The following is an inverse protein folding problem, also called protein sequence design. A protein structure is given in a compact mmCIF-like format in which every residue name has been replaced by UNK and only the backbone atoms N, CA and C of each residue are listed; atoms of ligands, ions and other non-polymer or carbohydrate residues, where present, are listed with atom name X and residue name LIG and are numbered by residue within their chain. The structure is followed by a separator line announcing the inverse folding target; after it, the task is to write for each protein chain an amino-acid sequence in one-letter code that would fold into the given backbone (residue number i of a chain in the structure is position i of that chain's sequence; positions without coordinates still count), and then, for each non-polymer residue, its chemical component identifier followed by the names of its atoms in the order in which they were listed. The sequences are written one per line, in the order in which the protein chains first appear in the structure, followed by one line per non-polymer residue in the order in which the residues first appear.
data_IF_457117937362
#
_entry.id   IF_457117937362
#
_cell.length_a   1.000
_cell.length_b   1.000
_cell.length_c   1.000
_cell.angle_alpha   90.00
_cell.angle_beta   90.00
_cell.angle_gamma   90.00
#
_symmetry.space_group_name_H-M   'P 1'
#
loop_
_entity.id
_entity.type
_entity.pdbx_description
1 polymer ?
#
# COMPACT_ATOMS: atom_id res chain seq x y z
N UNK A 1 51.06 -36.58 7.83
CA UNK A 1 50.37 -36.72 6.66
C UNK A 1 49.33 -35.64 6.29
N UNK A 2 49.63 -34.34 6.95
CA UNK A 2 48.61 -33.43 6.37
C UNK A 2 49.11 -32.78 4.95
N UNK A 3 50.69 -32.79 5.01
CA UNK A 3 51.08 -32.17 3.30
C UNK A 3 51.20 -32.64 2.05
N UNK A 4 51.13 -34.42 2.19
CA UNK A 4 50.88 -35.22 1.28
C UNK A 4 50.18 -36.47 1.55
N UNK A 5 49.19 -36.33 2.09
CA UNK A 5 47.92 -37.39 2.18
C UNK A 5 46.85 -37.45 1.59
N UNK A 6 45.57 -37.98 1.39
CA UNK A 6 44.32 -37.67 1.01
C UNK A 6 44.01 -36.92 1.13
N UNK A 7 44.05 -35.83 2.17
CA UNK A 7 43.54 -34.14 2.34
C UNK A 7 44.24 -32.55 1.70
N UNK A 8 45.99 -33.49 1.48
CA UNK A 8 46.65 -32.55 1.48
C UNK A 8 47.00 -32.14 0.06
N UNK A 9 47.15 -30.88 -0.23
CA UNK A 9 47.29 -30.28 -2.09
C UNK A 9 48.43 -31.18 -2.63
N UNK A 10 48.62 -31.91 -2.55
CA UNK A 10 49.87 -32.98 -3.47
C UNK A 10 49.11 -33.10 -4.97
N UNK A 11 48.01 -33.29 -5.54
CA UNK A 11 47.67 -34.11 -6.86
C UNK A 11 47.32 -32.60 -7.82
N UNK A 12 48.36 -32.65 -9.09
CA UNK A 12 47.93 -31.88 -9.80
C UNK A 12 47.02 -32.28 -11.14
N UNK A 13 45.67 -31.54 -11.35
CA UNK A 13 45.09 -32.09 -12.51
C UNK A 13 45.18 -30.65 -13.70
N UNK A 14 45.41 -31.92 -14.64
CA UNK A 14 45.44 -30.70 -16.54
C UNK A 14 44.30 -30.19 -16.21
N UNK A 15 44.85 -28.66 -17.12
CA UNK A 15 43.95 -27.81 -16.82
C UNK A 15 43.16 -26.60 -15.92
N UNK A 16 44.23 -27.01 -14.78
CA UNK A 16 44.05 -26.42 -13.53
C UNK A 16 45.39 -25.85 -13.01
N UNK A 17 45.94 -24.21 -12.28
CA UNK A 17 46.94 -23.68 -11.76
C UNK A 17 47.53 -23.93 -10.56
N UNK A 18 46.74 -24.56 -9.49
CA UNK A 18 47.13 -25.03 -8.00
C UNK A 18 46.77 -26.34 -8.38
N UNK A 19 47.69 -26.95 -7.12
CA UNK A 19 47.40 -28.05 -6.42
C UNK A 19 46.17 -28.38 -5.69
N UNK A 20 45.41 -29.32 -5.91
CA UNK A 20 44.23 -29.66 -4.83
C UNK A 20 44.27 -31.83 -4.21
N UNK A 21 43.89 -31.19 -3.17
CA UNK A 21 43.36 -32.45 -2.57
C UNK A 21 42.64 -33.67 -3.48
N UNK A 22 43.07 -35.05 -3.64
CA UNK A 22 42.97 -36.08 -4.41
C UNK A 22 41.92 -36.27 -4.58
N UNK A 23 40.91 -35.73 -3.87
CA UNK A 23 38.96 -36.23 -3.81
C UNK A 23 38.80 -35.60 -5.04
N UNK A 24 39.36 -33.95 -4.59
CA UNK A 24 38.90 -32.80 -5.77
C UNK A 24 39.77 -33.09 -7.16
N UNK A 25 41.08 -33.57 -7.08
CA UNK A 25 41.51 -33.58 -8.51
C UNK A 25 40.78 -34.75 -9.34
N UNK A 26 40.21 -36.05 -8.48
CA UNK A 26 39.86 -37.05 -9.22
C UNK A 26 38.01 -37.00 -9.79
N UNK A 27 37.52 -35.83 -8.71
CA UNK A 27 36.42 -35.62 -8.46
C UNK A 27 35.00 -36.72 -8.28
N UNK A 28 34.05 -36.21 -7.65
CA UNK A 28 33.27 -37.52 -7.34
C UNK A 28 31.66 -37.17 -8.04
N UNK A 29 31.44 -37.77 -9.15
CA UNK A 29 30.04 -37.71 -10.38
C UNK A 29 28.99 -38.26 -9.09
N UNK A 30 29.07 -39.09 -9.12
CA UNK A 30 28.02 -39.76 -7.83
C UNK A 30 27.95 -38.24 -6.62
N UNK A 31 28.61 -37.70 -5.75
CA UNK A 31 28.50 -36.67 -4.71
C UNK A 31 27.91 -35.81 -5.57
N UNK A 32 28.33 -35.48 -6.91
CA UNK A 32 28.08 -33.83 -7.45
C UNK A 32 26.71 -34.19 -7.93
N UNK A 33 26.04 -35.00 -8.50
CA UNK A 33 24.91 -35.43 -8.82
C UNK A 33 23.83 -34.88 -7.74
N UNK A 34 24.69 -36.08 -6.49
CA UNK A 34 23.42 -35.89 -5.09
C UNK A 34 23.20 -34.37 -4.88
N UNK A 35 24.48 -33.61 -4.77
CA UNK A 35 24.53 -32.31 -4.25
C UNK A 35 23.28 -31.19 -5.16
N UNK A 36 23.88 -31.60 -6.85
CA UNK A 36 22.70 -30.86 -8.09
C UNK A 36 21.29 -31.51 -7.54
N UNK A 37 20.83 -32.85 -7.20
CA UNK A 37 19.16 -32.96 -6.44
C UNK A 37 18.86 -32.20 -5.36
N UNK A 38 20.28 -32.24 -4.35
CA UNK A 38 19.37 -31.57 -2.79
C UNK A 38 19.26 -29.82 -3.56
N UNK A 39 20.37 -29.46 -4.61
CA UNK A 39 19.91 -27.82 -4.37
C UNK A 39 18.63 -27.62 -5.79
N UNK A 40 18.52 -28.53 -6.40
CA UNK A 40 17.04 -28.73 -7.10
C UNK A 40 16.36 -28.64 -5.80
N UNK A 41 15.66 -29.58 -5.48
CA UNK A 41 14.80 -29.85 -4.24
C UNK A 41 14.78 -28.59 -3.41
N UNK A 42 15.73 -28.14 -3.16
CA UNK A 42 15.67 -26.90 -2.24
C UNK A 42 15.12 -25.87 -3.15
N UNK A 43 15.64 -25.50 -4.32
CA UNK A 43 14.87 -24.69 -4.97
C UNK A 43 13.27 -24.47 -5.25
N UNK A 44 13.12 -25.85 -5.64
CA UNK A 44 11.82 -26.11 -5.77
C UNK A 44 11.00 -25.77 -4.16
N UNK A 45 11.23 -26.85 -2.98
CA UNK A 45 11.08 -26.38 -1.70
C UNK A 45 10.41 -24.34 -1.60
N UNK A 46 11.49 -23.87 -1.84
CA UNK A 46 11.84 -22.56 -1.45
C UNK A 46 10.32 -21.68 -2.89
N UNK A 47 10.63 -22.15 -4.02
CA UNK A 47 9.91 -22.27 -4.94
C UNK A 47 7.58 -22.14 -4.38
N UNK A 48 7.92 -23.24 -3.69
CA UNK A 48 6.54 -23.88 -3.05
C UNK A 48 6.62 -22.82 -1.80
N UNK A 49 6.86 -22.90 -1.34
CA UNK A 49 6.73 -21.63 0.26
C UNK A 49 6.55 -20.09 -0.84
N UNK A 50 7.05 -19.69 -1.42
CA UNK A 50 7.33 -18.45 -2.05
C UNK A 50 5.66 -18.32 -2.87
N UNK A 51 5.08 -19.44 -3.16
CA UNK A 51 3.81 -19.21 -3.99
C UNK A 51 2.88 -19.89 -3.28
N UNK A 52 3.35 -20.23 -1.74
CA UNK A 52 2.28 -20.31 -0.58
C UNK A 52 2.01 -18.86 -0.20
N UNK A 53 3.16 -18.42 -0.01
CA UNK A 53 3.18 -17.31 1.51
C UNK A 53 2.46 -15.88 -0.25
N UNK A 54 2.62 -16.14 -1.13
CA UNK A 54 1.87 -15.21 -2.39
C UNK A 54 0.52 -15.26 -1.84
N UNK A 55 -0.38 -16.69 -1.96
CA UNK A 55 -1.63 -16.71 -2.45
C UNK A 55 -2.21 -16.44 -0.68
N UNK A 56 -1.44 -16.62 0.24
CA UNK A 56 -1.29 -16.46 1.78
C UNK A 56 -1.83 -15.15 2.04
N UNK A 57 -0.45 -14.27 1.50
CA UNK A 57 -1.37 -12.88 1.15
C UNK A 57 -2.11 -12.38 0.55
N UNK A 58 -2.39 -12.92 -0.76
CA UNK A 58 -3.57 -12.78 -1.66
C UNK A 58 -4.77 -12.92 -0.77
N UNK A 59 -4.93 -13.72 -0.51
CA UNK A 59 -6.17 -14.03 1.00
C UNK A 59 -6.59 -13.28 1.61
N UNK A 60 -5.46 -12.47 1.96
CA UNK A 60 -5.78 -11.59 3.21
C UNK A 60 -5.60 -10.42 2.52
N UNK A 61 -5.56 -9.81 1.39
CA UNK A 61 -6.15 -8.68 0.49
C UNK A 61 -7.04 -8.04 1.22
N UNK A 62 -7.14 -6.73 1.58
CA UNK A 62 -8.61 -5.81 1.92
C UNK A 62 -8.97 -5.41 0.94
N UNK A 63 -10.27 -5.40 0.73
CA UNK A 63 -11.61 -4.85 0.19
C UNK A 63 -12.05 -3.62 0.27
N UNK A 64 -11.93 -2.40 -0.56
CA UNK A 64 -13.02 -1.30 -0.55
C UNK A 64 -14.27 -1.65 -0.15
N UNK A 65 -14.25 -1.01 1.52
CA UNK A 65 -16.07 -1.15 2.11
C UNK A 65 -17.19 -0.62 0.94
N UNK A 66 -16.77 0.19 -0.13
CA UNK A 66 -18.22 1.05 -0.72
C UNK A 66 -18.16 -0.17 -2.39
N UNK A 67 -17.37 -0.16 -2.99
CA UNK A 67 -17.21 -1.01 -4.58
C UNK A 67 -16.84 -2.57 -4.40
N UNK A 68 -16.14 -3.05 -3.10
CA UNK A 68 -15.54 -4.41 -2.99
C UNK A 68 -14.90 -5.04 -3.38
N UNK A 69 -13.73 -3.98 -3.84
CA UNK A 69 -12.75 -3.59 -5.29
C UNK A 69 -11.34 -4.10 -4.38
N UNK A 70 -11.28 -5.48 -4.54
CA UNK A 70 -9.73 -5.74 -3.71
C UNK A 70 -8.85 -4.60 -4.01
N UNK A 71 -7.53 -4.23 -2.96
CA UNK A 71 -7.27 -3.12 -2.86
C UNK A 71 -5.94 -3.56 -3.93
N UNK A 72 -5.13 -2.29 -4.35
CA UNK A 72 -3.97 -2.55 -5.39
C UNK A 72 -2.70 -2.67 -4.12
N UNK A 73 -1.89 -3.99 -5.16
CA UNK A 73 -0.35 -3.88 -3.98
C UNK A 73 0.14 -2.49 -2.89
N UNK A 74 -0.03 -1.72 -3.89
CA UNK A 74 0.46 -0.34 -3.60
C UNK A 74 -0.18 0.49 -2.33
N UNK A 75 -1.95 0.52 -2.73
CA UNK A 75 -2.33 0.67 -1.51
C UNK A 75 -2.24 -0.37 0.19
N UNK A 76 -1.90 -1.34 -0.83
CA UNK A 76 -2.28 -2.58 0.45
C UNK A 76 -0.82 -2.56 1.05
N UNK A 77 -0.07 -2.19 0.55
CA UNK A 77 1.55 -2.57 1.36
C UNK A 77 1.46 -0.76 2.10
N UNK A 78 1.30 0.18 1.55
CA UNK A 78 0.48 1.58 2.52
C UNK A 78 0.13 1.39 3.77
N UNK A 79 -1.40 0.42 3.55
CA UNK A 79 -2.00 0.17 4.67
C UNK A 79 -1.01 -0.75 5.71
N UNK A 80 -0.40 -2.15 5.21
CA UNK A 80 0.53 -2.90 5.91
C UNK A 80 1.60 -2.37 6.82
N UNK A 81 2.06 -0.86 6.47
CA UNK A 81 3.46 -0.46 6.67
C UNK A 81 2.98 0.61 8.03
N UNK A 82 1.94 1.48 7.87
CA UNK A 82 1.48 2.00 9.09
C UNK A 82 0.75 2.03 10.07
N UNK A 83 1.39 1.51 10.80
CA UNK A 83 0.76 1.11 11.93
C UNK A 83 0.47 2.20 13.07
N UNK A 84 0.23 3.72 12.17
CA UNK A 84 -0.13 4.94 12.68
C UNK A 84 -0.76 5.50 11.59
N UNK A 85 -1.73 5.50 11.61
CA UNK A 85 -2.71 6.27 9.86
C UNK A 85 -1.55 7.66 10.44
N UNK A 86 -1.23 8.08 9.50
CA UNK A 86 -0.74 9.62 9.58
C UNK A 86 -2.06 10.40 8.80
N UNK A 87 -2.13 11.85 9.31
CA UNK A 87 -3.62 12.47 8.90
C UNK A 87 -3.81 12.83 7.36
N UNK A 88 -3.61 11.87 6.47
CA UNK A 88 -3.45 12.00 4.91
C UNK A 88 -4.28 11.32 4.35
N UNK A 89 -4.68 10.45 5.07
CA UNK A 89 -5.81 9.20 4.08
C UNK A 89 -7.03 9.14 5.05
N UNK A 90 -7.84 10.20 4.91
CA UNK A 90 -9.39 10.40 5.72
C UNK A 90 -10.20 9.24 5.03
N UNK A 91 -9.94 8.27 4.50
CA UNK A 91 -10.82 6.99 3.82
C UNK A 91 -9.90 5.80 3.14
N UNK A 92 -9.14 5.69 4.65
CA UNK A 92 -8.45 4.48 4.78
C UNK A 92 -8.92 2.77 4.19
N UNK A 93 -10.49 2.49 4.51
CA UNK A 93 -11.03 1.35 4.09
C UNK A 93 -11.86 1.71 2.38
N UNK A 94 -11.57 2.31 1.91
CA UNK A 94 -11.92 3.00 0.37
C UNK A 94 -11.12 2.48 -0.62
N UNK A 95 -11.35 2.28 -1.86
CA UNK A 95 -10.42 2.46 -2.66
C UNK A 95 -9.83 4.00 -3.19
N UNK A 96 -9.13 4.52 -4.10
CA UNK A 96 -8.89 5.70 -4.45
C UNK A 96 -9.95 6.33 -4.97
N UNK A 97 -10.65 5.63 -6.07
CA UNK A 97 -11.70 6.26 -6.67
C UNK A 97 -13.10 6.53 -5.70
N UNK A 98 -13.16 5.37 -4.97
CA UNK A 98 -14.05 5.90 -3.36
C UNK A 98 -13.69 7.27 -2.96
N UNK A 99 -12.50 6.88 -2.81
CA UNK A 99 -11.92 8.14 -1.70
C UNK A 99 -12.55 9.63 -2.33
N UNK A 100 -11.91 9.67 -3.45
CA UNK A 100 -12.01 10.94 -4.07
C UNK A 100 -13.22 11.55 -4.19
N UNK A 101 -14.24 10.58 -4.75
CA UNK A 101 -15.77 10.30 -4.15
C UNK A 101 -16.19 10.96 -3.42
N UNK A 102 -15.72 9.56 -2.21
CA UNK A 102 -15.83 10.69 -0.88
C UNK A 102 -15.45 11.97 -0.30
N UNK A 103 -14.39 12.67 -0.22
CA UNK A 103 -13.91 13.82 -0.60
C UNK A 103 -14.61 15.04 -1.22
N UNK A 104 -14.65 14.52 -2.47
CA UNK A 104 -15.86 15.45 -3.63
C UNK A 104 -17.03 15.45 -2.85
N UNK A 105 -17.61 14.53 -2.06
CA UNK A 105 -19.36 14.80 -1.51
C UNK A 105 -18.93 15.46 -0.44
N UNK A 106 -18.06 15.37 0.38
CA UNK A 106 -17.46 16.53 2.08
C UNK A 106 -17.38 17.98 1.20
N UNK A 107 -16.73 18.02 0.35
CA UNK A 107 -16.39 19.37 -0.49
C UNK A 107 -17.53 20.19 -0.85
N UNK A 108 -18.48 19.36 -1.25
CA UNK A 108 -19.69 19.69 -1.85
C UNK A 108 -20.88 19.94 -1.07
N UNK A 109 -20.91 19.28 0.09
CA UNK A 109 -21.96 19.16 1.41
C UNK A 109 -21.47 20.72 2.01
N UNK A 110 -20.44 20.90 2.71
CA UNK A 110 -19.62 22.15 2.84
C UNK A 110 -19.85 23.44 2.07
N UNK A 111 -19.99 23.04 0.62
CA UNK A 111 -20.05 24.36 -0.16
C UNK A 111 -21.44 25.03 -0.51
N UNK A 112 -22.75 23.73 -0.47
CA UNK A 112 -24.09 23.71 -0.02
C UNK A 112 -24.31 24.22 1.79
N UNK A 113 -23.75 23.84 2.28
CA UNK A 113 -24.40 24.55 3.86
C UNK A 113 -23.63 26.04 3.91
N UNK A 114 -22.42 26.52 3.60
CA UNK A 114 -21.86 28.07 3.25
C UNK A 114 -22.98 28.95 2.29
N UNK A 115 -23.73 27.90 1.24
CA UNK A 115 -24.41 28.81 0.54
C UNK A 115 -25.86 28.90 1.27
N UNK A 116 -25.93 27.88 2.06
CA UNK A 116 -27.30 28.19 2.82
C UNK A 116 -27.81 29.50 3.79
N UNK A 117 -26.58 29.26 4.38
CA UNK A 117 -25.85 30.27 5.61
C UNK A 117 -25.91 31.65 4.70
N UNK A 118 -25.58 31.83 3.68
CA UNK A 118 -25.09 33.20 2.53
C UNK A 118 -26.87 33.46 2.37
N UNK A 119 -27.30 32.94 2.08
CA UNK A 119 -29.37 32.91 1.57
C UNK A 119 -29.70 33.26 2.91
N UNK A 120 -29.68 33.07 4.11
CA UNK A 120 -30.22 33.25 5.05
C UNK A 120 -29.73 34.60 5.69
N UNK A 121 -28.95 35.07 5.80
CA UNK A 121 -28.19 35.99 6.04
C UNK A 121 -28.53 36.95 5.47
N UNK A 122 -28.85 36.95 3.93
CA UNK A 122 -29.49 37.50 2.74
C UNK A 122 -30.82 37.81 2.86
N UNK A 123 -31.85 36.97 3.31
CA UNK A 123 -33.27 36.80 3.86
C UNK A 123 -33.11 37.62 4.95
N UNK A 124 -32.36 37.66 5.87
CA UNK A 124 -32.49 38.75 7.16
C UNK A 124 -32.29 39.94 7.21
N UNK A 125 -30.93 40.36 6.38
CA UNK A 125 -31.25 41.59 5.87
C UNK A 125 -32.25 42.11 5.33
N UNK A 126 -32.37 40.99 4.15
CA UNK A 126 -33.63 42.10 3.90
C UNK A 126 -35.05 42.69 4.17
N UNK A 127 -35.49 41.49 5.30
CA UNK A 127 -36.29 40.90 6.49
C UNK A 127 -36.13 42.50 7.15
N UNK A 128 -34.89 42.85 7.31
CA UNK A 128 -34.54 44.18 8.53
C UNK A 128 -34.77 45.61 7.80
N UNK A 129 -34.63 44.95 6.19
CA UNK A 129 -34.90 46.36 5.81
C UNK A 129 -35.77 46.70 5.35
N UNK A 130 -36.90 45.89 4.96
CA UNK A 130 -38.17 46.04 5.01
C UNK A 130 -38.88 46.49 6.09
N UNK A 131 -38.65 46.02 7.37
CA UNK A 131 -39.22 46.54 8.66
C UNK A 131 -38.66 47.64 9.00
N UNK A 132 -37.40 48.20 8.39
CA UNK A 132 -36.71 49.34 8.40
C UNK A 132 -38.11 50.58 7.59
N UNK A 133 -38.25 50.01 6.08
CA UNK A 133 -38.93 50.66 5.82
C UNK A 133 -40.34 51.38 6.03
N UNK A 134 -40.92 50.00 6.84
CA UNK A 134 -42.28 49.76 7.58
C UNK A 134 -42.16 50.98 8.48
N UNK A 135 -41.39 50.82 9.60
CA UNK A 135 -40.72 52.12 10.82
C UNK A 135 -40.80 53.19 10.09
N UNK A 136 -40.14 53.67 8.57
CA UNK A 136 -40.09 54.89 8.33
C UNK A 136 -41.36 55.21 7.75
N UNK A 137 -42.47 54.49 6.83
CA UNK A 137 -43.42 54.73 6.14
C UNK A 137 -44.44 55.11 7.32
N UNK A 138 -44.38 54.29 8.96
CA UNK A 138 -45.37 55.24 9.49
C UNK A 138 -45.20 56.32 10.09
N UNK A 139 -44.18 56.82 10.18
CA UNK A 139 -43.62 58.24 10.93
C UNK A 139 -44.25 59.31 9.38
N UNK A 140 -44.07 58.85 8.34
CA UNK A 140 -44.29 59.80 7.31
C UNK A 140 -46.50 60.15 7.53
N UNK A 141 -47.16 59.12 7.74
CA UNK A 141 -47.95 59.54 8.12
C UNK A 141 -48.90 60.27 8.87
N UNK A 142 -48.22 60.20 10.75
CA UNK A 142 -48.53 61.26 11.29
C UNK A 142 -47.92 62.83 11.42
N UNK A 143 -47.58 63.18 9.94
CA UNK A 143 -47.16 64.48 9.63
C UNK A 143 -47.91 65.43 8.61
N UNK A 144 -49.20 65.61 9.13
CA UNK A 144 -50.21 66.40 8.73
C UNK A 144 -51.13 66.63 9.81
#
# INVERSE_FOLDING_TARGET
MREHGRAGPAFWRFGRDHRQPLLDAIGNARRDAYLARRRQAAREEERRRAEREAAQREARRPVCADCGQKFTDARWEVIGYTRGWGERESHPHLCEDCQDRAVAAEEQAEADERQRQEQERLRQEAEEQAAAQKVGGWLSRFRT
#
